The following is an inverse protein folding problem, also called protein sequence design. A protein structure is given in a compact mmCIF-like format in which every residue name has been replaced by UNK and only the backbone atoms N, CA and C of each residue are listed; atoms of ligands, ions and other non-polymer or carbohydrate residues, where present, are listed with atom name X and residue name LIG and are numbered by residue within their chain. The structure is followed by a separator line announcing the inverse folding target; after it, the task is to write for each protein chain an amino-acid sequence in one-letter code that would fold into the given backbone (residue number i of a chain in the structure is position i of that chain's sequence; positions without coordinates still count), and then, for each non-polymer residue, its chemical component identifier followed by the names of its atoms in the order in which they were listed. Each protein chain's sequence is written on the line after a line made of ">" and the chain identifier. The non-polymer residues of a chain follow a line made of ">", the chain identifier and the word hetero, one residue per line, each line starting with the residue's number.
data_IF_759570514155
#
_entry.id   IF_759570514155
#
_cell.length_a   1.000
_cell.length_b   1.000
_cell.length_c   1.000
_cell.angle_alpha   90.00
_cell.angle_beta   90.00
_cell.angle_gamma   90.00
#
_symmetry.space_group_name_H-M   'P 1'
#
loop_
_entity.id
_entity.type
_entity.pdbx_description
1 polymer ?
#
# COMPACT_ATOMS: atom_id res chain seq x y z
N UNK A 1 3.44 11.22 -5.48
CA UNK A 1 3.75 11.22 -4.12
C UNK A 1 3.80 12.58 -3.84
N UNK A 2 4.74 13.76 -4.57
CA UNK A 2 4.50 14.99 -3.98
C UNK A 2 3.01 15.46 -3.54
N UNK A 3 1.75 15.42 -4.30
CA UNK A 3 0.47 15.54 -4.13
C UNK A 3 0.08 14.56 -2.75
N UNK A 4 0.39 13.37 -2.63
CA UNK A 4 -0.22 12.88 -1.54
C UNK A 4 0.44 13.55 -0.84
N UNK A 5 2.03 13.68 -0.48
CA UNK A 5 2.37 14.26 0.79
C UNK A 5 1.96 15.38 0.97
N UNK A 6 1.70 16.25 0.48
CA UNK A 6 1.31 17.79 0.38
C UNK A 6 -0.11 17.80 0.43
N UNK A 7 -0.56 16.98 0.80
CA UNK A 7 -2.20 16.82 1.15
C UNK A 7 -2.06 16.12 2.10
N UNK A 8 -1.53 15.43 3.42
CA UNK A 8 -1.41 14.89 4.61
C UNK A 8 -0.43 16.00 5.30
N UNK A 9 0.35 16.81 4.70
CA UNK A 9 0.76 17.99 5.33
C UNK A 9 -0.53 19.06 6.01
N UNK A 10 -1.15 19.47 4.82
CA UNK A 10 -2.26 19.97 4.81
C UNK A 10 -3.20 19.80 5.87
N UNK A 11 -3.19 19.04 5.88
CA UNK A 11 -4.71 18.23 6.35
C UNK A 11 -3.66 18.18 8.05
N UNK A 12 -2.80 17.74 8.60
CA UNK A 12 -1.90 17.64 9.50
C UNK A 12 -1.95 18.97 10.44
N UNK A 13 -1.43 20.26 9.37
CA UNK A 13 -1.52 21.64 9.86
C UNK A 13 -2.54 22.21 10.11
N UNK A 14 -3.71 21.97 9.44
CA UNK A 14 -5.38 22.39 10.16
C UNK A 14 -6.01 21.98 10.95
N UNK A 15 -5.69 20.48 11.25
CA UNK A 15 -6.05 19.56 12.76
C UNK A 15 -4.89 20.01 13.52
N UNK A 16 -3.42 20.83 13.35
CA UNK A 16 -3.14 21.27 15.02
C UNK A 16 -3.76 22.92 15.12
N UNK A 17 -4.42 23.76 14.00
CA UNK A 17 -4.87 24.67 14.13
C UNK A 17 -6.49 24.69 15.00
N UNK A 18 -7.30 24.09 14.07
CA UNK A 18 -8.57 23.48 14.99
C UNK A 18 -9.07 22.97 15.21
N UNK A 19 -8.37 21.89 15.62
CA UNK A 19 -8.53 20.30 16.76
C UNK A 19 -9.73 19.48 16.15
N UNK A 20 -9.71 19.81 14.93
CA UNK A 20 -11.39 19.33 14.38
C UNK A 20 -10.87 18.05 13.51
N UNK A 21 -11.55 17.20 13.35
CA UNK A 21 -11.34 15.65 12.14
C UNK A 21 -11.70 16.58 10.96
N UNK A 22 -11.70 16.76 10.12
CA UNK A 22 -12.57 17.28 8.78
C UNK A 22 -12.52 16.14 8.07
N UNK A 23 -13.28 15.80 7.17
CA UNK A 23 -14.31 14.81 5.53
C UNK A 23 -13.33 15.92 4.80
N UNK A 24 -12.06 15.16 4.04
CA UNK A 24 -11.77 15.60 2.76
C UNK A 24 -12.14 14.81 1.84
N UNK A 25 -12.55 15.89 0.46
CA UNK A 25 -13.77 15.30 -0.59
C UNK A 25 -12.11 15.51 -1.55
N UNK A 26 -11.20 15.82 -1.35
CA UNK A 26 -9.90 15.89 -2.82
C UNK A 26 -9.38 14.84 -2.53
N UNK A 27 -9.34 13.83 -1.40
CA UNK A 27 -8.64 12.58 -2.09
C UNK A 27 -9.09 11.52 -2.59
N UNK A 28 -10.76 11.53 -2.99
CA UNK A 28 -11.38 10.72 -4.00
C UNK A 28 -10.79 11.15 -5.02
N UNK A 29 -10.32 12.25 -5.69
CA UNK A 29 -9.97 12.90 -6.87
C UNK A 29 -8.90 13.09 -7.13
N UNK A 30 -7.65 12.91 -5.81
CA UNK A 30 -6.26 12.54 -6.61
C UNK A 30 -6.25 11.03 -6.34
N UNK A 31 -6.81 10.02 -6.10
CA UNK A 31 -6.84 8.56 -6.10
C UNK A 31 -7.65 8.34 -7.20
N UNK A 32 -8.53 8.45 -8.08
CA UNK A 32 -9.37 8.34 -8.98
C UNK A 32 -8.17 8.93 -10.14
N UNK A 33 -7.61 9.62 -10.17
CA UNK A 33 -6.45 10.83 -11.05
C UNK A 33 -5.56 9.37 -10.97
N UNK A 34 -4.68 8.92 -9.62
CA UNK A 34 -3.77 8.62 -9.39
C UNK A 34 -3.99 6.67 -10.36
N UNK A 35 -5.04 5.97 -10.24
CA UNK A 35 -5.66 4.63 -10.77
C UNK A 35 -5.73 5.09 -12.27
N UNK A 36 -6.55 6.19 -12.95
CA UNK A 36 -6.51 6.59 -14.32
C UNK A 36 -5.02 6.52 -14.86
N UNK A 37 -4.06 6.74 -14.03
CA UNK A 37 -2.73 7.02 -14.10
C UNK A 37 -1.87 5.41 -14.36
N UNK A 38 -2.13 4.48 -13.18
CA UNK A 38 -1.99 3.63 -13.26
C UNK A 38 -2.84 2.63 -13.77
N UNK A 39 -3.77 2.33 -14.34
CA UNK A 39 -4.73 1.55 -15.32
C UNK A 39 -3.87 0.94 -16.44
N UNK A 40 -3.36 1.75 -17.37
CA UNK A 40 -2.20 1.54 -18.36
C UNK A 40 -1.41 -0.03 -18.24
N UNK A 41 -0.64 0.59 -16.77
CA UNK A 41 0.38 -0.67 -16.23
C UNK A 41 -0.56 -1.92 -15.27
N UNK A 42 -1.58 -1.81 -15.31
CA UNK A 42 -2.30 -3.12 -14.60
C UNK A 42 -2.21 -2.74 -13.01
N UNK A 43 -2.04 -1.74 -12.66
CA UNK A 43 -2.35 -1.72 -11.10
C UNK A 43 -3.39 -0.67 -10.54
N UNK A 44 -3.75 -0.89 -10.04
CA UNK A 44 -5.34 0.08 -9.10
C UNK A 44 -4.56 0.32 -7.68
N UNK A 45 -5.08 1.60 -7.10
CA UNK A 45 -4.78 2.13 -5.58
C UNK A 45 -5.90 2.54 -4.92
N UNK A 46 -5.49 2.28 -3.44
CA UNK A 46 -5.74 2.95 -2.24
C UNK A 46 -5.43 3.42 -1.67
N UNK A 47 -5.69 4.95 -1.44
CA UNK A 47 -4.83 5.82 -0.67
C UNK A 47 -5.81 5.48 0.96
N UNK A 48 -4.90 5.63 2.10
CA UNK A 48 -5.13 5.42 3.43
C UNK A 48 -4.75 6.31 4.11
N UNK A 49 -5.23 7.51 5.10
CA UNK A 49 -4.90 8.31 5.39
C UNK A 49 -4.65 7.90 6.81
N UNK A 50 -4.25 7.18 7.88
CA UNK A 50 -4.50 6.27 8.95
C UNK A 50 -5.92 6.03 9.45
N UNK A 51 -6.01 5.65 10.76
CA UNK A 51 -7.51 5.88 11.21
C UNK A 51 -8.14 6.96 11.49
N UNK A 52 -9.13 7.41 11.92
CA UNK A 52 -9.54 8.15 12.31
C UNK A 52 -8.99 9.58 12.72
N UNK A 53 -7.94 9.57 13.48
CA UNK A 53 -6.99 10.62 14.04
C UNK A 53 -5.72 10.59 13.53
N UNK A 54 -5.51 10.26 12.61
CA UNK A 54 -3.85 10.10 11.58
C UNK A 54 -3.16 9.23 12.55
N UNK A 55 -3.83 8.69 13.39
CA UNK A 55 -2.69 7.38 13.98
C UNK A 55 -2.99 6.01 12.80
N UNK A 56 -1.47 5.55 12.82
CA UNK A 56 -1.39 4.51 11.77
C UNK A 56 -0.45 4.69 10.51
N UNK A 57 -0.27 5.83 10.26
CA UNK A 57 0.35 6.45 8.99
C UNK A 57 -0.47 6.49 7.83
N UNK A 58 -0.39 7.68 7.04
CA UNK A 58 -0.98 7.97 5.75
C UNK A 58 -0.23 7.19 4.82
N UNK A 59 -1.04 6.12 3.98
CA UNK A 59 -0.76 5.47 2.92
C UNK A 59 -1.13 5.48 1.79
N UNK A 60 -0.62 4.84 0.69
CA UNK A 60 -0.92 4.17 -0.54
C UNK A 60 -0.36 2.81 -1.03
N UNK A 61 -1.70 2.03 -0.83
CA UNK A 61 -1.22 0.56 -0.89
C UNK A 61 -1.65 0.61 -2.89
N UNK A 62 -0.99 -0.53 -3.80
CA UNK A 62 -0.53 -0.21 -4.95
C UNK A 62 -1.08 -1.90 -5.53
N UNK A 63 -1.99 -2.39 -5.75
CA UNK A 63 -2.32 -3.45 -6.17
C UNK A 63 -2.00 -4.04 -7.29
N UNK A 64 -2.08 -4.85 -7.83
CA UNK A 64 -1.81 -5.65 -9.25
C UNK A 64 -3.25 -5.59 -9.91
N UNK A 65 -3.69 -5.36 -10.80
CA UNK A 65 -5.37 -5.81 -11.12
C UNK A 65 -5.42 -6.88 -11.36
N UNK A 66 -4.82 -7.60 -12.01
CA UNK A 66 -4.71 -9.43 -12.25
C UNK A 66 -4.71 -10.22 -11.43
N UNK A 67 -4.57 -9.58 -10.23
CA UNK A 67 -4.62 -10.50 -8.73
C UNK A 67 -5.96 -10.04 -7.85
N UNK A 68 -6.99 -9.12 -8.29
CA UNK A 68 -8.12 -8.78 -7.86
C UNK A 68 -9.32 -9.41 -8.50
N UNK A 69 -10.42 -10.08 -7.46
CA UNK A 69 -11.01 -10.34 -7.78
C UNK A 69 -11.58 -11.54 -6.88
N UNK A 70 -12.75 -12.51 -7.60
CA UNK A 70 -13.13 -13.75 -6.47
C UNK A 70 -11.93 -14.79 -7.01
N UNK A 71 -11.49 -15.68 -6.27
CA UNK A 71 -10.81 -16.55 -6.48
C UNK A 71 -9.43 -16.42 -5.79
N UNK A 72 -9.04 -15.04 -5.83
CA UNK A 72 -7.68 -14.27 -5.38
C UNK A 72 -7.89 -14.21 -3.80
N UNK A 73 -6.49 -13.85 -3.28
CA UNK A 73 -5.92 -13.36 -1.96
C UNK A 73 -6.05 -11.99 -1.64
N UNK A 74 -5.86 -11.50 -2.60
CA UNK A 74 -6.75 -10.22 -2.86
C UNK A 74 -8.20 -9.97 -3.14
N UNK A 75 -8.55 -9.23 -2.22
CA UNK A 75 -10.51 -8.75 -2.52
C UNK A 75 -10.53 -8.15 -4.17
N UNK A 76 -11.57 -8.39 -4.35
CA UNK A 76 -12.28 -7.39 -5.12
C UNK A 76 -11.99 -5.96 -5.81
N UNK A 77 -11.11 -5.30 -4.37
CA UNK A 77 -10.39 -3.76 -4.57
C UNK A 77 -9.43 -3.70 -3.95
N UNK A 78 -8.34 -2.84 -4.31
CA UNK A 78 -7.28 -2.82 -3.55
C UNK A 78 -7.58 -1.78 -2.51
N UNK A 79 -7.14 -2.33 -0.90
CA UNK A 79 -7.05 -1.91 0.08
C UNK A 79 -6.15 -2.36 0.99
N UNK A 80 -5.18 -1.32 1.46
CA UNK A 80 -4.27 -1.78 2.83
C UNK A 80 -4.13 -2.43 3.98
N UNK A 81 -5.61 -3.23 3.93
CA UNK A 81 -5.57 -4.36 5.01
C UNK A 81 -6.02 -5.50 4.52
N UNK A 82 -5.95 -6.19 3.20
CA UNK A 82 -5.92 -7.54 2.48
C UNK A 82 -5.15 -7.63 1.72
N UNK A 83 -4.92 -8.78 1.51
CA UNK A 83 -4.24 -9.11 0.18
C UNK A 83 -2.45 -8.62 0.19
N UNK A 84 -1.62 -8.78 -0.74
CA UNK A 84 -0.16 -8.24 -1.18
C UNK A 84 -0.24 -7.19 -1.88
N UNK A 85 0.56 -6.04 -1.83
CA UNK A 85 0.38 -4.79 -2.60
C UNK A 85 1.58 -4.32 -2.07
N UNK A 86 2.10 -3.05 -3.29
CA UNK A 86 3.31 -2.10 -2.97
C UNK A 86 2.91 -1.20 -2.16
N UNK A 87 3.61 -0.68 -1.02
CA UNK A 87 3.06 0.01 -0.10
C UNK A 87 4.16 1.00 0.68
N UNK A 88 3.57 2.38 -0.06
CA UNK A 88 4.00 3.71 0.35
C UNK A 88 3.39 4.41 1.49
N UNK A 89 4.07 4.65 2.63
CA UNK A 89 3.53 5.34 4.00
C UNK A 89 4.10 6.55 3.83
N UNK A 90 3.99 7.60 4.19
CA UNK A 90 4.44 9.02 5.10
C UNK A 90 3.92 9.45 6.67
N UNK A 91 5.22 9.04 7.39
CA UNK A 91 5.08 9.10 8.63
C UNK A 91 5.61 10.83 8.95
N UNK A 92 4.42 11.69 9.19
CA UNK A 92 4.26 13.27 9.09
C UNK A 92 4.51 13.66 10.56
N UNK A 93 4.65 12.87 11.42
CA UNK A 93 4.42 13.17 13.38
C UNK A 93 6.11 13.26 13.22
N UNK A 94 6.90 12.47 13.00
CA UNK A 94 8.19 12.49 14.01
C UNK A 94 9.07 12.55 13.24
N UNK A 95 9.20 12.69 11.80
CA UNK A 95 10.39 12.87 11.04
C UNK A 95 10.05 12.88 9.24
N UNK A 96 8.79 13.20 9.09
CA UNK A 96 8.46 12.85 7.74
C UNK A 96 9.32 11.66 6.47
N UNK A 97 9.54 10.55 7.57
CA UNK A 97 10.27 9.71 6.91
C UNK A 97 9.14 8.84 5.99
N UNK A 98 9.26 8.42 4.92
CA UNK A 98 8.86 7.62 3.86
C UNK A 98 9.45 6.64 3.70
N UNK A 99 8.26 5.65 4.14
CA UNK A 99 8.34 3.90 4.04
C UNK A 99 8.10 3.84 2.42
N UNK A 100 8.94 2.22 2.33
CA UNK A 100 8.47 1.82 0.69
C UNK A 100 8.55 0.56 1.15
N UNK A 101 7.57 -0.68 0.88
CA UNK A 101 7.82 -1.81 0.94
C UNK A 101 7.13 -2.95 -0.22
N UNK A 102 7.22 -3.99 -0.58
CA UNK A 102 6.72 -4.85 -1.03
C UNK A 102 6.08 -5.51 -0.15
N UNK A 103 4.50 -5.61 0.57
CA UNK A 103 4.11 -6.28 1.71
C UNK A 103 2.89 -6.64 1.77
N UNK A 104 2.18 -7.02 2.71
CA UNK A 104 1.09 -7.65 2.86
C UNK A 104 -0.23 -7.17 3.84
N UNK A 105 -0.70 -7.17 4.47
CA UNK A 105 -1.82 -6.83 5.46
C UNK A 105 -1.34 -7.57 6.73
N UNK A 106 -1.06 -6.73 7.49
CA UNK A 106 -1.02 -6.73 9.20
C UNK A 106 -1.82 -6.86 10.22
N UNK A 107 -3.20 -7.00 9.39
CA UNK A 107 -4.30 -7.75 10.20
C UNK A 107 -4.31 -9.40 10.63
N UNK A 108 -4.27 -9.53 11.52
CA UNK A 108 -4.21 -10.92 12.33
C UNK A 108 -4.68 -11.74 11.37
N UNK A 109 -6.27 -12.13 11.42
CA UNK A 109 -6.81 -12.87 10.39
C UNK A 109 -6.36 -12.48 9.00
N UNK A 110 -6.31 -11.49 8.63
CA UNK A 110 -5.76 -11.78 7.05
C UNK A 110 -4.38 -12.48 6.19
N UNK A 111 -3.27 -11.56 7.72
CA UNK A 111 -2.38 -13.33 7.90
C UNK A 111 -2.56 -14.23 7.68
N UNK A 112 -3.10 -15.38 8.47
CA UNK A 112 -3.54 -16.23 8.58
C UNK A 112 -3.96 -16.63 6.98
N UNK A 113 -4.83 -16.00 6.26
CA UNK A 113 -5.36 -16.67 5.23
C UNK A 113 -4.29 -15.91 4.23
N UNK A 114 -3.39 -15.48 3.94
CA UNK A 114 -2.27 -15.17 3.10
C UNK A 114 -1.43 -15.94 3.43
N UNK A 115 -0.69 -16.90 4.54
CA UNK A 115 -0.22 -17.48 5.13
C UNK A 115 -0.26 -19.27 3.84
N UNK A 116 -1.16 -19.32 3.58
CA UNK A 116 -1.78 -20.44 2.32
C UNK A 116 -1.87 -19.94 0.94
N UNK A 117 -1.42 -18.69 1.14
CA UNK A 117 -1.40 -18.48 -0.47
C UNK A 117 0.90 -18.56 -1.04
N UNK A 118 0.74 -19.15 -1.90
CA UNK A 118 2.26 -19.39 -2.22
C UNK A 118 2.98 -18.25 -2.67
N UNK A 119 2.00 -17.04 -2.90
CA UNK A 119 2.83 -15.83 -2.93
C UNK A 119 3.74 -15.43 -1.46
N UNK A 120 3.03 -15.65 -0.71
CA UNK A 120 3.43 -15.17 1.38
C UNK A 120 4.99 -15.67 0.82
N UNK A 121 5.84 -16.84 0.37
CA UNK A 121 6.93 -17.29 0.68
C UNK A 121 7.85 -16.36 -0.30
N UNK A 122 7.07 -16.01 -1.33
CA UNK A 122 7.96 -14.90 -1.91
C UNK A 122 8.21 -13.70 -1.67
N UNK A 123 7.10 -13.18 -0.96
CA UNK A 123 7.18 -11.45 -0.35
C UNK A 123 6.90 -11.10 0.79
N UNK A 124 7.12 -12.85 1.53
CA UNK A 124 7.58 -12.05 3.58
C UNK A 124 8.78 -13.19 3.80
N UNK A 125 9.69 -12.27 4.24
CA UNK A 125 10.74 -13.54 4.76
C UNK A 125 10.57 -14.62 5.86
N UNK A 126 11.17 -15.76 6.22
CA UNK A 126 10.93 -16.96 6.73
C UNK A 126 10.60 -15.87 8.61
N UNK A 127 11.46 -15.25 9.10
CA UNK A 127 10.94 -14.37 9.98
C UNK A 127 9.38 -13.65 9.92
N UNK A 128 8.89 -13.38 9.08
CA UNK A 128 7.71 -12.78 9.22
C UNK A 128 7.98 -11.41 8.92
N UNK A 129 8.97 -10.81 8.78
CA UNK A 129 9.33 -9.28 8.11
C UNK A 129 9.06 -9.07 6.62
N UNK A 130 8.38 -8.03 6.10
CA UNK A 130 8.78 -8.01 4.32
C UNK A 130 9.68 -7.92 3.81
N UNK A 131 9.72 -9.05 2.75
CA UNK A 131 10.70 -8.92 1.71
C UNK A 131 11.46 -7.73 1.96
N UNK A 132 11.01 -7.10 1.30
CA UNK A 132 11.73 -5.21 1.05
C UNK A 132 10.85 -4.36 1.99
N UNK A 133 11.88 -3.62 2.86
CA UNK A 133 11.23 -2.22 3.65
C UNK A 133 12.17 -1.38 3.42
N UNK A 134 11.89 -0.16 2.29
CA UNK A 134 13.08 0.98 2.94
C UNK A 134 12.72 2.20 3.03
N UNK A 135 13.24 2.82 3.66
CA UNK A 135 13.08 4.00 4.72
C UNK A 135 13.76 4.86 4.16
N UNK A 136 12.87 6.24 3.98
CA UNK A 136 13.56 7.90 3.45
C UNK A 136 13.62 8.81 4.42
N UNK A 137 13.88 9.76 5.06
CA UNK A 137 14.29 11.22 5.63
C UNK A 137 13.72 12.21 4.51
N UNK A 138 13.96 11.80 3.70
CA UNK A 138 13.51 13.56 2.79
C UNK A 138 12.82 13.18 1.41
N UNK A 139 11.78 13.43 1.23
CA UNK A 139 10.93 13.15 -0.47
C UNK A 139 11.54 13.73 -0.93
N UNK A 140 12.75 15.24 -1.26
CA UNK A 140 12.81 15.73 -2.37
C UNK A 140 14.36 15.45 -2.47
N UNK A 141 15.08 15.33 -1.20
CA UNK A 141 16.45 14.81 -1.86
C UNK A 141 16.48 13.26 -2.06
N UNK A 142 14.94 12.59 -1.77
CA UNK A 142 15.29 10.65 -2.09
C UNK A 142 14.00 10.68 -2.95
N UNK A 143 13.89 11.58 -3.74
CA UNK A 143 12.62 11.11 -4.34
C UNK A 143 12.82 10.36 -5.82
N UNK A 144 14.35 10.32 -6.46
CA UNK A 144 14.66 9.67 -7.55
C UNK A 144 15.48 8.11 -6.92
N UNK A 145 15.79 8.20 -5.69
CA UNK A 145 15.87 7.18 -5.44
C UNK A 145 14.87 6.02 -4.62
N UNK A 146 13.95 6.39 -4.31
CA UNK A 146 12.43 6.46 -3.95
C UNK A 146 11.66 5.56 -4.95
N UNK A 147 11.80 6.44 -6.43
CA UNK A 147 11.36 6.25 -7.52
C UNK A 147 11.96 5.22 -8.20
N UNK A 148 13.49 4.72 -8.14
CA UNK A 148 14.09 3.80 -8.87
C UNK A 148 13.89 2.27 -7.94
N UNK A 149 13.73 2.53 -6.59
CA UNK A 149 13.05 1.51 -5.69
C UNK A 149 11.87 0.86 -6.04
N UNK A 150 10.78 1.69 -5.94
CA UNK A 150 9.49 1.81 -6.41
C UNK A 150 9.38 0.89 -7.55
N UNK A 151 9.89 1.05 -8.85
CA UNK A 151 10.34 0.12 -9.67
C UNK A 151 11.11 -0.88 -9.92
N UNK A 152 11.93 -1.04 -9.06
CA UNK A 152 12.53 -2.13 -8.98
C UNK A 152 11.61 -3.28 -8.14
N UNK A 153 10.55 -2.50 -7.30
CA UNK A 153 9.83 -3.37 -6.64
C UNK A 153 8.83 -4.04 -7.35
N UNK A 154 8.12 -2.78 -8.15
CA UNK A 154 6.92 -3.01 -9.29
C UNK A 154 7.42 -4.16 -10.02
N UNK A 155 8.91 -4.40 -10.39
CA UNK A 155 9.19 -5.53 -11.04
C UNK A 155 9.31 -6.82 -10.56
N UNK A 156 9.93 -6.95 -9.72
CA UNK A 156 10.15 -7.39 -8.81
C UNK A 156 8.55 -8.79 -8.52
N UNK A 157 7.46 -7.69 -8.22
CA UNK A 157 6.22 -8.43 -7.60
C UNK A 157 5.36 -8.39 -8.92
N UNK A 158 6.05 -8.02 -10.36
CA UNK A 158 5.28 -8.16 -11.52
C UNK A 158 6.05 -9.82 -11.91
N UNK A 159 6.89 -10.35 -11.36
CA UNK A 159 7.35 -11.66 -11.78
C UNK A 159 6.72 -12.78 -10.77
N UNK A 160 6.10 -12.60 -10.13
CA UNK A 160 5.44 -13.24 -9.39
C UNK A 160 4.37 -13.69 -9.85
N UNK A 161 4.22 -14.71 -10.48
CA UNK A 161 3.23 -15.69 -11.27
C UNK A 161 1.90 -15.62 -10.90
N UNK A 162 0.62 -14.50 -11.61
CA UNK A 162 -1.02 -14.64 -11.10
C UNK A 162 -1.42 -15.78 -10.19
N UNK A 163 -0.99 -17.15 -10.70
CA UNK A 163 -1.61 -18.35 -9.90
C UNK A 163 -0.97 -18.33 -8.53
N UNK A 164 -0.10 -18.00 -8.23
CA UNK A 164 0.59 -17.57 -6.74
C UNK A 164 -0.19 -16.77 -5.60
N UNK A 165 -1.26 -16.41 -6.32
CA UNK A 165 -1.96 -14.90 -5.60
C UNK A 165 -3.26 -15.66 -5.58
N UNK A 166 -3.63 -16.95 -6.01
CA UNK A 166 -4.83 -17.38 -6.02
C UNK A 166 -5.28 -18.19 -4.03
N UNK A 167 -6.36 -18.36 -4.06
CA UNK A 167 -6.84 -18.88 -2.44
C UNK A 167 -6.73 -20.22 -3.03
N UNK A 168 -6.62 -21.61 -2.49
CA UNK A 168 -6.13 -22.37 -2.53
C UNK A 168 -7.78 -23.07 -2.40
N UNK A 169 -8.30 -23.90 -3.40
CA UNK A 169 -10.13 -24.49 -3.24
C UNK A 169 -10.48 -24.86 -2.06
N UNK A 170 -11.20 -24.08 -1.23
CA UNK A 170 -12.38 -24.94 -0.19
C UNK A 170 -12.35 -26.23 0.02
N UNK A 171 -11.55 -26.96 0.46
CA UNK A 171 -11.97 -28.25 0.62
C UNK A 171 -13.08 -28.06 1.31
N UNK A 172 -14.63 -28.48 0.39
CA UNK A 172 -15.88 -28.73 1.38
C UNK A 172 -15.83 -30.06 2.34
N UNK A 173 -15.72 -30.54 3.36
CA UNK A 173 -15.55 -31.28 3.96
C UNK A 173 -17.15 -31.61 4.21
#
# INVERSE_FOLDING_TARGET
>A
MREFVASIDAKAQERRQTGKTQKIPEYASCQNGLNKFLAPWGYACKISLGSWDLSYEPSIAFCRQDILGEGFVNGEKPTPTKGFYLWLAYCWKDLKKISLCIGRSAEQDEEKELQKCQAYDKIVKPNGGAYYRKSYDDLEADLESITNDFLRFANEFNQIPTAYFELEPSVSH
#
